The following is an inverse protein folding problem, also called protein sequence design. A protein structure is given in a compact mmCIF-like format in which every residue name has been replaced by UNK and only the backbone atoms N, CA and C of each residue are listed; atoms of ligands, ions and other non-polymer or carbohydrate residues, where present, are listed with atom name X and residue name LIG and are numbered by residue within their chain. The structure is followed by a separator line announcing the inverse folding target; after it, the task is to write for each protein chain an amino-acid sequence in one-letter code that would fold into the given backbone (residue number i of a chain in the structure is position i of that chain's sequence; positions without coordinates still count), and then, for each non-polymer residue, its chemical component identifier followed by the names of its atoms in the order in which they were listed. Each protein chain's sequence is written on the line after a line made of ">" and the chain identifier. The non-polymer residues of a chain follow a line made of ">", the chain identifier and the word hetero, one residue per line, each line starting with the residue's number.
data_IF_878352505927
#
_entry.id   IF_878352505927
#
_cell.length_a   1.000
_cell.length_b   1.000
_cell.length_c   1.000
_cell.angle_alpha   90.00
_cell.angle_beta   90.00
_cell.angle_gamma   90.00
#
_symmetry.space_group_name_H-M   'P 1'
#
loop_
_entity.id
_entity.type
_entity.pdbx_description
1 polymer ?
#
# COMPACT_ATOMS: atom_id res chain seq x y z
N UNK A 1 -12.94 -28.32 14.73
CA UNK A 1 -12.73 -27.70 13.08
C UNK A 1 -12.89 -26.75 12.99
N UNK A 2 -12.67 -25.67 14.03
CA UNK A 2 -12.68 -24.25 13.56
C UNK A 2 -11.28 -23.84 13.60
N UNK A 3 -10.12 -24.38 14.10
CA UNK A 3 -8.54 -23.75 13.48
C UNK A 3 -8.58 -23.71 12.14
N UNK A 4 -8.73 -24.59 11.68
CA UNK A 4 -8.39 -24.82 10.02
C UNK A 4 -9.34 -23.92 9.10
N UNK A 5 -10.55 -23.37 9.36
CA UNK A 5 -10.79 -22.51 8.66
C UNK A 5 -10.72 -21.26 8.80
N UNK A 6 -9.89 -20.57 10.18
CA UNK A 6 -9.13 -19.26 10.34
C UNK A 6 -7.92 -19.23 9.74
N UNK A 7 -7.17 -20.54 10.10
CA UNK A 7 -5.97 -20.60 9.46
C UNK A 7 -6.08 -20.17 7.68
N UNK A 8 -7.18 -21.10 6.96
CA UNK A 8 -7.03 -20.44 5.76
C UNK A 8 -8.04 -19.56 5.79
N UNK A 9 -8.76 -18.62 6.06
CA UNK A 9 -8.63 -17.34 6.01
C UNK A 9 -8.09 -16.16 6.10
N UNK A 10 -6.93 -16.43 7.01
CA UNK A 10 -5.68 -16.22 7.23
C UNK A 10 -4.58 -15.94 5.79
N UNK A 11 -4.32 -17.11 5.58
CA UNK A 11 -3.66 -17.63 3.89
C UNK A 11 -4.27 -16.66 2.82
N UNK A 12 -5.52 -16.84 2.62
CA UNK A 12 -6.09 -16.07 1.47
C UNK A 12 -5.88 -14.83 1.79
N UNK A 13 -5.93 -14.00 2.95
CA UNK A 13 -5.88 -12.24 3.23
C UNK A 13 -3.91 -11.81 2.91
N UNK A 14 -3.14 -13.30 3.06
CA UNK A 14 -1.79 -12.94 2.69
C UNK A 14 -1.71 -13.11 1.36
N UNK A 15 -2.16 -13.86 0.63
CA UNK A 15 -1.96 -14.03 -0.92
C UNK A 15 -2.64 -12.96 -1.81
N UNK A 16 -3.20 -12.06 -1.24
CA UNK A 16 -4.04 -11.10 -1.68
C UNK A 16 -3.35 -9.70 -1.81
N UNK A 17 -1.54 -9.37 -1.06
CA UNK A 17 -1.29 -8.28 -0.76
C UNK A 17 -0.52 -8.13 -2.04
N UNK A 18 -0.42 -7.21 -2.78
CA UNK A 18 -0.27 -6.42 -4.11
C UNK A 18 1.83 -6.82 -3.98
N UNK A 19 1.98 -7.49 -4.58
CA UNK A 19 3.36 -7.71 -4.85
C UNK A 19 4.18 -6.97 -5.75
N UNK A 20 4.93 -5.92 -4.93
CA UNK A 20 5.57 -4.31 -5.21
C UNK A 20 6.60 -5.04 -5.84
N UNK A 21 6.57 -5.00 -7.29
CA UNK A 21 7.23 -5.66 -8.49
C UNK A 21 8.38 -5.08 -8.73
N UNK A 22 9.54 -5.02 -8.31
CA UNK A 22 10.84 -4.77 -8.79
C UNK A 22 10.69 -4.04 -9.99
N UNK A 23 11.08 -2.65 -10.16
CA UNK A 23 10.98 -1.94 -11.86
C UNK A 23 12.33 -2.58 -12.40
N UNK A 24 12.44 -3.24 -13.94
CA UNK A 24 13.48 -3.48 -13.93
C UNK A 24 14.41 -2.30 -14.43
N UNK A 25 15.78 -2.31 -14.64
CA UNK A 25 16.52 -1.25 -14.72
C UNK A 25 16.39 -1.22 -16.37
N UNK A 26 15.75 -0.02 -16.86
CA UNK A 26 15.98 0.36 -18.32
C UNK A 26 16.94 1.77 -18.36
N UNK A 27 18.11 1.31 -17.84
CA UNK A 27 19.27 1.88 -18.21
C UNK A 27 19.64 3.28 -17.54
N UNK A 28 20.06 4.33 -17.56
CA UNK A 28 20.60 5.29 -16.93
C UNK A 28 19.23 6.09 -16.41
N UNK A 29 17.84 5.47 -16.76
CA UNK A 29 16.47 6.15 -16.02
C UNK A 29 16.31 5.26 -15.33
N UNK A 30 16.51 6.35 -13.98
CA UNK A 30 15.45 6.23 -12.65
C UNK A 30 14.54 6.26 -12.39
N UNK A 31 13.56 5.82 -12.14
CA UNK A 31 12.31 5.85 -11.91
C UNK A 31 11.70 5.38 -10.40
N UNK A 32 11.69 5.82 -9.43
CA UNK A 32 11.06 5.55 -7.83
C UNK A 32 9.67 5.88 -7.83
N UNK A 33 9.52 4.81 -6.74
CA UNK A 33 7.49 5.13 -6.76
C UNK A 33 7.41 4.66 -5.18
N UNK A 34 6.22 5.59 -4.39
CA UNK A 34 6.61 5.19 -3.03
C UNK A 34 4.81 4.95 -2.99
N UNK A 35 4.61 4.57 -1.27
CA UNK A 35 3.16 4.34 -0.99
C UNK A 35 3.12 3.90 0.55
N UNK A 36 1.92 4.59 0.84
CA UNK A 36 1.82 4.91 2.31
C UNK A 36 0.81 4.75 2.34
N UNK A 37 0.02 3.84 3.54
CA UNK A 37 -1.54 3.84 4.08
C UNK A 37 -1.31 4.61 5.35
N UNK A 38 -2.16 5.53 5.83
CA UNK A 38 -2.35 6.34 6.57
C UNK A 38 -3.69 6.61 7.46
N UNK A 39 -3.39 7.10 8.73
CA UNK A 39 -4.69 7.61 9.26
C UNK A 39 -4.17 9.43 9.15
N UNK A 40 -5.42 9.36 8.79
CA UNK A 40 -6.20 11.02 8.58
C UNK A 40 -4.96 11.63 7.24
N UNK A 41 -5.38 12.04 6.10
CA UNK A 41 -5.02 12.84 4.98
C UNK A 41 -5.08 14.72 5.34
N UNK A 42 -4.05 14.88 5.72
CA UNK A 42 -4.28 16.51 5.82
C UNK A 42 -3.75 17.26 4.55
N UNK A 43 -4.32 18.11 3.85
CA UNK A 43 -4.38 19.25 3.38
C UNK A 43 -4.08 20.51 3.75
N UNK A 44 -3.07 21.33 4.02
CA UNK A 44 -3.08 23.03 4.37
C UNK A 44 -3.82 22.67 5.61
N UNK A 45 -3.91 21.77 6.60
CA UNK A 45 -4.24 22.08 7.71
C UNK A 45 -5.37 22.19 7.90
N UNK A 46 -6.30 21.14 6.74
CA UNK A 46 -7.64 20.64 6.74
C UNK A 46 -7.67 19.48 6.43
N UNK A 47 -8.16 18.49 7.17
CA UNK A 47 -8.64 17.13 6.99
C UNK A 47 -9.45 16.53 5.62
N UNK A 48 -9.22 15.93 4.88
CA UNK A 48 -9.54 15.20 3.71
C UNK A 48 -10.09 14.00 3.61
N UNK A 49 -10.28 13.37 4.79
CA UNK A 49 -10.47 12.03 4.59
C UNK A 49 -11.19 12.16 6.81
N UNK A 50 -11.76 13.06 6.49
CA UNK A 50 -12.35 12.81 8.29
C UNK A 50 -11.58 12.68 9.47
N UNK A 51 -10.46 12.19 9.40
CA UNK A 51 -9.46 11.31 10.19
C UNK A 51 -9.52 10.05 10.48
N UNK A 52 -10.25 9.30 8.88
CA UNK A 52 -10.48 8.11 8.36
C UNK A 52 -9.02 7.71 7.33
N UNK A 53 -8.76 6.43 6.95
CA UNK A 53 -7.86 5.71 6.45
C UNK A 53 -7.85 6.89 5.50
N UNK A 54 -6.72 6.61 4.63
CA UNK A 54 -5.61 6.94 3.97
C UNK A 54 -4.76 6.71 3.05
N UNK A 55 -4.50 6.49 1.68
CA UNK A 55 -3.51 6.10 0.87
C UNK A 55 -2.32 7.36 -0.13
N UNK A 56 -1.72 7.29 0.59
CA UNK A 56 -0.96 8.46 0.00
C UNK A 56 0.65 8.04 -0.55
N UNK A 57 1.15 8.65 -1.82
CA UNK A 57 2.25 8.12 -2.46
C UNK A 57 2.86 9.30 -3.38
N UNK A 58 3.91 8.78 -4.19
CA UNK A 58 4.60 9.50 -4.94
C UNK A 58 5.38 8.72 -5.96
N UNK A 59 6.45 9.46 -6.66
CA UNK A 59 6.98 8.94 -7.83
C UNK A 59 7.99 10.11 -8.22
N UNK A 60 9.48 9.88 -8.54
CA UNK A 60 10.69 10.50 -8.94
C UNK A 60 11.05 9.93 -10.28
N UNK A 61 11.56 10.82 -10.84
CA UNK A 61 12.50 10.43 -11.99
C UNK A 61 14.08 11.59 -12.04
#
# INVERSE_FOLDING_TARGET
>A
MKLSKTLLTTSVLLASLPTVQAAAEIGDFEFSANVALTSDYVFRGLTQTDEGWAIQGGFDI
#
